data_IF_800071875318
#
_entry.id   IF_800071875318
#
_cell.length_a   1.000
_cell.length_b   1.000
_cell.length_c   1.000
_cell.angle_alpha   90.00
_cell.angle_beta   90.00
_cell.angle_gamma   90.00
#
_symmetry.space_group_name_H-M   'P 1'
#
loop_
_entity.id
_entity.type
_entity.pdbx_description
1 polymer ?
#
# COMPACT_ATOMS: atom_id res chain seq x y z
N UNK A 1 16.46 -22.77 23.75
CA UNK A 1 16.39 -22.68 22.34
C UNK A 1 16.86 -20.98 22.32
N UNK A 2 17.36 -20.34 21.07
CA UNK A 2 18.61 -19.29 20.94
C UNK A 2 17.41 -18.13 20.92
N UNK A 3 17.92 -16.93 21.99
CA UNK A 3 17.20 -15.91 22.24
C UNK A 3 16.94 -14.87 20.85
N UNK A 4 17.65 -15.67 20.03
CA UNK A 4 17.18 -15.04 18.24
C UNK A 4 15.98 -15.01 18.09
N UNK A 5 15.05 -16.02 18.00
CA UNK A 5 14.05 -15.96 17.44
C UNK A 5 12.75 -15.34 18.66
N UNK A 6 13.22 -14.89 19.83
CA UNK A 6 12.12 -14.14 20.67
C UNK A 6 11.83 -12.88 20.17
N UNK A 7 12.83 -11.51 19.62
CA UNK A 7 12.39 -10.95 18.82
C UNK A 7 11.67 -11.28 17.55
N UNK A 8 11.59 -12.29 17.29
CA UNK A 8 10.81 -12.33 15.70
C UNK A 8 9.12 -13.22 16.11
N UNK A 9 8.99 -13.63 17.44
CA UNK A 9 7.30 -14.09 17.84
C UNK A 9 6.14 -13.08 17.85
N UNK A 10 6.64 -11.98 18.29
CA UNK A 10 5.62 -10.90 17.63
C UNK A 10 6.52 -9.28 17.29
N UNK A 11 6.27 -8.35 15.95
CA UNK A 11 7.52 -7.61 15.45
C UNK A 11 6.04 -6.51 14.62
N UNK A 12 5.61 -5.68 15.51
CA UNK A 12 4.89 -4.74 14.87
C UNK A 12 5.37 -3.79 14.19
N UNK A 13 6.70 -3.80 13.45
CA UNK A 13 7.71 -2.37 12.88
C UNK A 13 6.77 -2.34 11.66
N UNK A 14 6.27 -1.00 11.24
CA UNK A 14 6.31 -0.68 10.02
C UNK A 14 7.35 0.40 9.41
N UNK A 15 7.49 0.00 8.29
CA UNK A 15 8.38 0.38 7.44
C UNK A 15 7.71 1.51 6.15
N UNK A 16 7.76 2.90 6.63
CA UNK A 16 6.97 3.97 5.52
C UNK A 16 7.76 3.87 3.95
N UNK A 17 7.54 4.20 3.42
CA UNK A 17 7.89 4.56 2.18
C UNK A 17 8.38 6.38 2.06
N UNK A 18 9.24 6.28 1.34
CA UNK A 18 9.92 7.67 1.59
C UNK A 18 9.25 9.09 0.95
N UNK A 19 9.40 9.88 1.37
CA UNK A 19 8.42 11.11 0.70
C UNK A 19 8.55 11.28 -1.04
N UNK A 20 9.69 11.14 -1.32
CA UNK A 20 9.93 11.16 -2.62
C UNK A 20 9.08 10.04 -3.74
N UNK A 21 9.25 8.99 -2.34
CA UNK A 21 8.06 8.17 -3.61
C UNK A 21 6.75 8.12 -3.27
N UNK A 22 6.51 8.20 -1.99
CA UNK A 22 4.68 9.12 -1.99
C UNK A 22 4.65 9.97 -2.59
N UNK A 23 5.54 10.79 -3.24
CA UNK A 23 4.87 11.85 -4.28
C UNK A 23 4.88 11.57 -5.55
N UNK A 24 5.52 10.04 -5.92
CA UNK A 24 5.83 9.82 -7.46
C UNK A 24 4.34 8.88 -7.57
N UNK A 25 3.72 8.06 -6.27
CA UNK A 25 2.63 7.03 -6.41
C UNK A 25 1.58 7.32 -7.68
N UNK A 26 1.55 6.69 -8.20
CA UNK A 26 0.20 6.01 -9.13
C UNK A 26 -0.89 5.95 -8.79
N UNK A 27 -0.93 5.75 -7.67
CA UNK A 27 -2.30 5.31 -7.36
C UNK A 27 -2.16 6.18 -5.56
N UNK A 28 -3.31 7.24 -5.17
CA UNK A 28 -3.25 7.92 -4.02
C UNK A 28 -4.02 7.54 -3.47
N UNK A 29 -4.64 8.28 -2.45
CA UNK A 29 -5.22 7.82 -1.35
C UNK A 29 -6.65 7.79 -1.80
N UNK A 30 -7.46 7.21 -1.42
CA UNK A 30 -9.06 6.64 -1.83
C UNK A 30 -8.97 5.65 -3.61
N UNK A 31 -7.83 5.28 -3.90
CA UNK A 31 -7.66 4.42 -5.41
C UNK A 31 -8.95 3.44 -5.25
N UNK A 32 -8.83 2.89 -3.91
CA UNK A 32 -9.67 1.67 -3.81
C UNK A 32 -11.07 1.94 -3.43
N UNK A 33 -11.64 3.28 -2.84
CA UNK A 33 -12.80 3.24 -2.78
C UNK A 33 -13.58 3.65 -4.08
N UNK A 34 -12.59 3.91 -5.42
CA UNK A 34 -13.04 4.60 -6.63
C UNK A 34 -13.20 3.53 -7.07
N UNK A 35 -12.47 2.78 -7.36
CA UNK A 35 -12.49 1.83 -8.12
C UNK A 35 -13.26 0.37 -7.55
N UNK A 36 -13.71 0.60 -6.28
CA UNK A 36 -14.97 -0.45 -5.64
C UNK A 36 -16.36 0.09 -6.22
N UNK A 37 -16.68 1.56 -6.45
CA UNK A 37 -17.77 1.87 -7.13
C UNK A 37 -18.15 1.41 -8.49
N UNK A 38 -17.12 1.32 -9.47
CA UNK A 38 -17.60 0.84 -10.38
C UNK A 38 -15.67 0.34 -11.42
N UNK A 39 -15.70 -0.89 -11.17
CA UNK A 39 -14.16 -1.15 -11.46
C UNK A 39 -14.49 -0.75 -13.05
N UNK A 40 -15.65 -1.32 -13.66
CA UNK A 40 -15.03 -1.03 -15.46
C UNK A 40 -14.81 0.11 -16.14
N UNK A 41 -15.82 1.00 -15.10
CA UNK A 41 -15.99 2.48 -15.51
C UNK A 41 -14.34 3.06 -14.98
N UNK A 42 -13.87 2.70 -13.80
CA UNK A 42 -12.40 2.92 -13.10
C UNK A 42 -11.05 2.65 -14.04
N UNK A 43 -11.53 1.45 -14.73
CA UNK A 43 -10.32 0.98 -15.44
C UNK A 43 -10.20 1.90 -16.90
N UNK A 44 -11.98 2.18 -17.83
CA UNK A 44 -11.61 2.94 -18.68
C UNK A 44 -10.75 3.99 -18.21
N UNK A 45 -10.95 5.18 -16.85
CA UNK A 45 -10.53 5.70 -16.98
C UNK A 45 -8.94 6.04 -17.00
N UNK A 46 -8.62 5.13 -16.40
CA UNK A 46 -7.56 4.36 -16.39
C UNK A 46 -6.20 4.05 -17.78
N UNK A 47 -7.04 3.73 -18.72
CA UNK A 47 -6.69 3.09 -19.74
C UNK A 47 -6.19 4.06 -20.76
N UNK A 48 -6.79 5.36 -20.80
CA UNK A 48 -6.94 6.57 -21.89
C UNK A 48 -5.61 7.28 -21.30
#
# INVERSE_FOLDING_TARGET
>A
MSETLANLLSEDRVFEPSAEFVEQANAGVGVYERAGEDRLEFWRGEAL
#
